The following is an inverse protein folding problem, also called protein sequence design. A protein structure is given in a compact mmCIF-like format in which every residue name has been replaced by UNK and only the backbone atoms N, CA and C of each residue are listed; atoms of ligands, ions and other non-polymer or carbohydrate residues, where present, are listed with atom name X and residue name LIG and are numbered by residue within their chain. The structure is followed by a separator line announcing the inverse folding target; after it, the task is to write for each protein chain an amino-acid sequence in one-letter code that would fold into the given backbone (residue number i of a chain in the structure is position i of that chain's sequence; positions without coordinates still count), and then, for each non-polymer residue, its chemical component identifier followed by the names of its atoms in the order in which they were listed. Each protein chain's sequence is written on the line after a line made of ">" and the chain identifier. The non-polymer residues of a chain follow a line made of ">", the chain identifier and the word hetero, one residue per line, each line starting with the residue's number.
data_IF_027988904356
#
_entry.id   IF_027988904356
#
_cell.length_a   1.000
_cell.length_b   1.000
_cell.length_c   1.000
_cell.angle_alpha   90.00
_cell.angle_beta   90.00
_cell.angle_gamma   90.00
#
_symmetry.space_group_name_H-M   'P 1'
#
loop_
_entity.id
_entity.type
_entity.pdbx_description
1 polymer ?
#
# COMPACT_ATOMS: atom_id res chain seq x y z
N UNK A 1 -6.87 -7.62 -13.83
CA UNK A 1 -6.66 -7.85 -12.16
C UNK A 1 -7.50 -7.27 -11.68
N UNK A 2 -7.33 -7.61 -10.29
CA UNK A 2 -8.75 -6.87 -9.27
C UNK A 2 -7.88 -6.61 -7.90
N UNK A 3 -8.70 -6.15 -7.20
CA UNK A 3 -8.50 -5.99 -5.66
C UNK A 3 -8.70 -7.67 -5.23
N UNK A 4 -7.61 -8.07 -4.05
CA UNK A 4 -7.70 -9.03 -3.76
C UNK A 4 -8.53 -9.07 -2.11
N UNK A 5 -9.43 -10.05 -2.65
CA UNK A 5 -10.74 -9.77 -1.19
C UNK A 5 -10.67 -9.39 -0.33
N UNK A 6 -11.02 -8.47 0.81
CA UNK A 6 -10.55 -8.14 1.83
C UNK A 6 -12.30 -7.35 2.79
N UNK A 7 -11.97 -8.16 3.87
CA UNK A 7 -13.20 -7.49 4.95
C UNK A 7 -13.22 -6.51 5.83
N UNK A 8 -14.55 -5.53 5.31
CA UNK A 8 -14.91 -4.84 6.06
C UNK A 8 -15.30 -4.72 7.40
N UNK A 9 -14.26 -4.78 8.67
CA UNK A 9 -15.33 -5.07 9.54
C UNK A 9 -15.98 -3.60 10.61
N UNK A 10 -15.42 -2.76 9.81
CA UNK A 10 -16.47 -1.46 10.68
C UNK A 10 -15.65 -0.16 10.30
N UNK A 11 -16.58 0.57 10.10
CA UNK A 11 -16.56 2.08 9.60
C UNK A 11 -17.24 3.15 10.65
N UNK A 12 -16.35 4.07 11.28
CA UNK A 12 -16.43 5.77 12.06
C UNK A 12 -15.91 6.64 11.75
N UNK A 13 -16.57 7.46 12.25
CA UNK A 13 -16.48 8.97 11.96
C UNK A 13 -15.53 9.84 12.36
N UNK A 14 -15.24 9.42 13.51
CA UNK A 14 -13.93 9.41 14.57
C UNK A 14 -12.89 8.73 14.92
N UNK A 15 -11.63 8.95 15.07
CA UNK A 15 -10.75 8.01 15.60
C UNK A 15 -9.49 8.50 16.27
N UNK A 16 -9.60 7.83 17.27
CA UNK A 16 -7.53 9.24 17.66
C UNK A 16 -6.91 7.88 18.14
N UNK A 17 -5.63 7.14 17.18
CA UNK A 17 -4.95 6.08 17.56
C UNK A 17 -3.67 5.91 17.09
N UNK A 18 -2.01 5.62 17.28
CA UNK A 18 -1.88 4.96 16.52
C UNK A 18 -2.03 3.80 16.60
N UNK A 19 -2.09 2.99 15.53
CA UNK A 19 -2.87 1.84 15.04
C UNK A 19 -1.76 0.82 15.39
N UNK A 20 -2.52 -0.65 15.57
CA UNK A 20 -1.40 -1.72 16.18
C UNK A 20 -0.10 -1.82 15.52
N UNK A 21 -0.55 -2.30 14.19
CA UNK A 21 0.27 -2.24 13.16
C UNK A 21 1.23 -1.63 12.74
N UNK A 22 1.07 0.03 12.94
CA UNK A 22 2.21 0.75 13.40
C UNK A 22 3.17 0.88 14.41
N UNK A 23 2.39 0.04 15.58
CA UNK A 23 3.20 -0.44 16.38
C UNK A 23 4.14 -1.30 16.42
N UNK A 24 3.71 -2.57 15.65
CA UNK A 24 4.46 -4.06 15.33
C UNK A 24 5.40 -3.85 14.81
N UNK A 25 5.41 -2.73 13.61
CA UNK A 25 6.60 -1.98 12.92
C UNK A 25 7.84 -1.62 13.79
N UNK A 26 7.56 -1.49 14.73
CA UNK A 26 8.27 -0.40 15.74
C UNK A 26 8.19 0.85 14.92
N UNK A 27 7.54 1.47 14.11
CA UNK A 27 8.25 2.55 14.04
C UNK A 27 8.28 3.79 14.73
N UNK A 28 7.62 4.27 16.20
CA UNK A 28 7.22 5.18 16.77
C UNK A 28 8.64 4.80 17.73
N UNK A 29 9.53 4.07 17.23
CA UNK A 29 10.98 4.09 17.82
C UNK A 29 11.83 5.07 16.99
N UNK A 30 11.43 4.60 15.52
CA UNK A 30 12.65 5.40 14.53
C UNK A 30 11.96 6.74 14.69
N UNK A 31 10.66 7.15 14.81
CA UNK A 31 10.00 9.04 14.82
C UNK A 31 10.79 9.83 15.80
N UNK A 32 11.21 8.97 17.04
CA UNK A 32 11.78 9.37 17.96
C UNK A 32 13.28 9.98 17.61
N UNK A 33 14.09 9.30 16.64
CA UNK A 33 15.47 9.22 16.18
C UNK A 33 14.85 10.57 14.50
N UNK A 34 14.04 11.43 14.57
CA UNK A 34 13.61 12.40 13.70
C UNK A 34 13.49 11.59 12.09
N UNK A 35 12.87 9.69 12.05
CA UNK A 35 12.63 9.19 10.60
C UNK A 35 11.66 9.08 10.96
N UNK A 36 10.53 9.74 10.10
CA UNK A 36 9.74 9.91 9.37
C UNK A 36 9.08 9.33 8.02
N UNK A 37 10.14 9.28 7.71
CA UNK A 37 10.14 8.89 5.78
C UNK A 37 10.05 10.35 5.20
N UNK A 38 10.53 11.60 5.94
CA UNK A 38 10.66 12.65 4.71
C UNK A 38 11.62 12.59 3.72
N UNK A 39 10.99 13.17 2.38
CA UNK A 39 11.49 13.53 1.88
C UNK A 39 11.61 11.68 0.35
N UNK A 40 10.81 10.61 1.28
CA UNK A 40 10.80 9.85 0.56
C UNK A 40 8.98 9.56 0.01
N UNK A 41 9.14 9.23 -1.57
CA UNK A 41 8.03 9.11 -2.07
C UNK A 41 7.49 7.60 -2.16
N UNK A 42 6.10 7.27 -2.08
CA UNK A 42 5.62 5.99 -2.38
C UNK A 42 4.27 5.85 -3.47
N UNK A 43 4.82 5.89 -4.43
CA UNK A 43 3.41 5.33 -5.31
C UNK A 43 2.31 4.34 -4.88
N UNK A 44 1.03 4.91 -5.07
CA UNK A 44 0.25 3.65 -4.40
C UNK A 44 -0.86 3.05 -5.58
N UNK A 45 -0.49 1.87 -6.02
CA UNK A 45 -1.36 1.77 -6.95
C UNK A 45 -3.31 1.16 -6.78
N UNK A 46 -3.81 1.30 -6.49
CA UNK A 46 -4.94 0.90 -5.78
C UNK A 46 -6.05 1.45 -6.73
N UNK A 47 -7.28 1.67 -5.84
CA UNK A 47 -8.35 2.70 -6.29
C UNK A 47 -8.65 3.53 -6.57
N UNK A 48 -7.22 4.78 -6.18
CA UNK A 48 -7.37 5.83 -5.75
C UNK A 48 -7.34 6.30 -4.24
N UNK A 49 -7.09 7.80 -4.12
CA UNK A 49 -7.55 8.36 -2.65
C UNK A 49 -8.63 9.45 -2.16
N UNK A 50 -9.05 9.43 -1.36
CA UNK A 50 -10.19 10.52 -0.46
C UNK A 50 -8.92 11.91 -0.64
N UNK A 51 -9.30 12.68 -1.67
CA UNK A 51 -7.72 14.06 -1.88
C UNK A 51 -8.01 14.75 -1.11
N UNK A 52 -9.56 14.74 0.04
CA UNK A 52 -10.21 15.94 0.81
C UNK A 52 -10.02 15.00 2.32
N UNK A 53 -9.21 13.85 2.45
CA UNK A 53 -8.99 13.17 4.00
C UNK A 53 -8.39 14.21 5.07
N UNK A 54 -8.43 14.60 6.08
CA UNK A 54 -7.24 15.06 7.15
C UNK A 54 -6.43 14.56 7.08
N UNK A 55 -6.21 13.76 7.29
CA UNK A 55 -4.67 12.87 7.63
C UNK A 55 -4.41 12.62 6.41
N UNK A 56 -4.33 12.50 5.41
CA UNK A 56 -4.02 12.25 3.91
C UNK A 56 -3.49 13.48 3.21
N UNK A 57 -4.50 14.36 3.07
CA UNK A 57 -4.16 15.36 1.91
C UNK A 57 -2.63 16.41 2.25
N UNK A 58 -2.30 16.41 3.11
CA UNK A 58 -0.48 17.17 3.12
C UNK A 58 0.65 16.09 2.70
N UNK A 59 0.07 15.13 2.70
CA UNK A 59 1.34 13.85 2.05
C UNK A 59 0.71 13.50 0.85
N UNK A 60 -0.11 13.58 0.13
CA UNK A 60 -0.62 13.33 -1.37
C UNK A 60 0.36 14.86 -2.30
N UNK A 61 1.13 14.22 -3.01
CA UNK A 61 2.09 15.11 -3.65
C UNK A 61 1.47 15.08 -5.40
N UNK A 62 0.73 14.06 -5.58
CA UNK A 62 0.43 13.97 -7.19
C UNK A 62 -0.48 12.65 -7.40
N UNK A 63 -1.11 12.46 -8.80
CA UNK A 63 -1.41 11.53 -8.65
C UNK A 63 -2.59 11.56 -10.48
N UNK A 64 -2.72 9.94 -10.71
CA UNK A 64 -2.98 10.49 -11.99
C UNK A 64 -4.06 8.63 -12.27
N UNK A 65 -4.64 9.08 -13.00
CA UNK A 65 -6.28 8.15 -12.89
C UNK A 65 -5.75 7.03 -14.27
N UNK A 66 -5.67 6.09 -14.46
CA UNK A 66 -5.78 5.09 -15.42
C UNK A 66 -6.70 4.17 -15.78
N UNK A 67 -8.02 4.68 -15.35
CA UNK A 67 -9.24 4.23 -15.48
C UNK A 67 -9.91 4.46 -16.31
N UNK A 68 -11.00 3.92 -16.95
CA UNK A 68 -12.34 4.40 -17.53
C UNK A 68 -12.81 5.52 -16.99
N UNK A 69 -12.92 5.24 -15.67
CA UNK A 69 -13.58 6.32 -14.65
C UNK A 69 -13.42 7.42 -14.32
N UNK A 70 -14.18 8.73 -15.68
CA UNK A 70 -13.27 9.88 -15.26
C UNK A 70 -12.62 10.42 -15.78
N UNK A 71 -12.00 11.49 -15.95
CA UNK A 71 -10.86 12.52 -16.35
C UNK A 71 -9.38 11.96 -15.39
N UNK A 72 -8.23 12.16 -16.71
CA UNK A 72 -6.99 11.62 -16.12
C UNK A 72 -6.64 11.85 -15.04
N UNK A 73 -7.02 13.26 -14.40
CA UNK A 73 -6.72 13.88 -13.26
C UNK A 73 -7.73 13.72 -12.09
N UNK A 74 -8.91 13.04 -12.24
CA UNK A 74 -9.70 12.27 -11.30
C UNK A 74 -9.25 11.19 -10.54
N UNK A 75 -7.84 10.28 -10.05
CA UNK A 75 -7.57 9.76 -9.11
C UNK A 75 -8.02 9.61 -7.82
N UNK A 76 -9.93 9.94 -7.63
CA UNK A 76 -10.50 10.19 -6.53
C UNK A 76 -10.88 8.53 -6.26
N UNK A 77 -10.76 8.46 -5.10
CA UNK A 77 -11.16 6.79 -4.84
C UNK A 77 -12.88 6.95 -4.57
N UNK A 78 -13.58 5.53 -4.99
CA UNK A 78 -14.65 5.13 -4.96
C UNK A 78 -14.89 4.20 -4.71
N UNK A 79 -14.18 3.39 -3.83
CA UNK A 79 -14.53 2.18 -3.15
C UNK A 79 -13.85 1.91 -1.64
N UNK A 80 -13.02 2.76 -1.46
CA UNK A 80 -12.30 3.35 0.18
C UNK A 80 -11.21 2.04 0.40
N UNK A 81 -10.78 1.16 -0.78
CA UNK A 81 -9.41 0.38 -0.24
C UNK A 81 -8.51 1.56 -0.54
N UNK A 82 -7.86 1.98 -1.62
CA UNK A 82 -6.87 2.57 -1.93
C UNK A 82 -6.66 4.09 -0.32
N UNK A 83 -7.76 4.44 -0.18
CA UNK A 83 -7.42 5.70 0.69
C UNK A 83 -7.23 4.86 2.09
N UNK A 84 -7.40 3.43 2.39
CA UNK A 84 -7.04 2.90 3.44
C UNK A 84 -5.65 2.33 3.29
N UNK A 85 -5.64 1.79 2.63
CA UNK A 85 -4.09 1.37 2.22
C UNK A 85 -3.31 2.93 2.08
N UNK A 86 -3.56 3.76 1.70
CA UNK A 86 -2.14 5.28 1.90
C UNK A 86 -2.41 5.92 2.99
N UNK A 87 -3.35 5.48 3.96
CA UNK A 87 -3.41 5.58 5.38
C UNK A 87 -2.48 5.48 6.07
N UNK A 88 -2.67 4.06 5.65
CA UNK A 88 -1.56 2.96 6.48
C UNK A 88 -0.19 3.13 6.12
N UNK A 89 -0.03 3.53 5.14
CA UNK A 89 1.46 3.75 4.63
C UNK A 89 1.58 5.08 5.28
N UNK A 90 1.05 6.44 5.06
CA UNK A 90 1.54 8.17 5.68
C UNK A 90 0.34 8.54 6.11
N UNK A 91 -0.50 8.26 6.78
CA UNK A 91 -1.27 9.31 7.38
C UNK A 91 -0.81 10.11 8.34
N UNK A 92 -0.83 10.96 8.02
CA UNK A 92 -0.06 12.61 8.99
C UNK A 92 -0.40 12.21 10.68
N UNK A 93 0.45 13.25 11.50
CA UNK A 93 0.75 12.76 12.37
C UNK A 93 0.04 14.27 13.19
N UNK A 94 -1.04 14.65 12.98
CA UNK A 94 -2.17 15.84 13.23
C UNK A 94 -3.18 16.15 14.23
N UNK A 95 -2.82 15.04 15.57
CA UNK A 95 -3.11 14.67 16.97
C UNK A 95 -4.36 14.26 16.51
N UNK A 96 -5.27 14.10 15.72
CA UNK A 96 -6.91 12.95 15.19
C UNK A 96 -6.22 11.90 14.90
N UNK A 97 -7.86 11.33 14.49
CA UNK A 97 -7.47 10.20 13.69
C UNK A 97 -6.06 9.01 13.36
N UNK A 98 -5.59 8.78 12.49
CA UNK A 98 -4.71 7.51 12.56
C UNK A 98 -3.62 8.04 12.19
N UNK A 99 -2.28 7.50 12.27
CA UNK A 99 -1.13 7.65 12.12
C UNK A 99 -0.26 6.59 10.88
N UNK A 100 0.18 6.74 9.91
CA UNK A 100 0.96 5.75 8.96
C UNK A 100 2.06 5.47 9.68
N UNK A 101 3.13 4.48 9.08
CA UNK A 101 3.57 4.23 9.32
C UNK A 101 5.09 5.31 8.68
N UNK A 102 4.89 5.65 7.89
CA UNK A 102 5.70 6.82 7.45
C UNK A 102 5.18 8.03 7.56
N UNK A 103 4.46 9.41 8.44
CA UNK A 103 3.77 9.74 8.80
C UNK A 103 3.93 11.17 7.80
N UNK A 104 5.29 11.05 7.19
CA UNK A 104 6.08 12.22 6.41
C UNK A 104 6.60 12.03 5.00
N UNK A 105 6.56 10.53 4.53
CA UNK A 105 6.41 10.22 3.14
C UNK A 105 5.35 10.82 2.59
N UNK A 106 6.16 10.86 1.49
CA UNK A 106 4.52 11.46 0.36
C UNK A 106 4.32 10.60 -0.56
N UNK A 107 3.20 10.61 -1.14
CA UNK A 107 2.06 9.41 -1.52
C UNK A 107 1.96 9.63 -3.15
N UNK A 108 2.37 9.78 -4.44
CA UNK A 108 1.87 9.12 -5.53
C UNK A 108 0.86 8.30 -5.98
N UNK A 109 -0.36 8.89 -6.51
CA UNK A 109 -1.54 8.22 -6.50
C UNK A 109 -1.56 7.90 -8.10
N UNK A 110 -1.61 6.39 -8.17
CA UNK A 110 -2.12 5.92 -9.46
C UNK A 110 -3.39 4.97 -9.22
N UNK A 111 -4.25 5.49 -9.99
CA UNK A 111 -5.91 4.99 -9.62
C UNK A 111 -5.82 3.84 -10.78
N UNK A 112 -5.53 2.88 -10.96
CA UNK A 112 -5.26 1.57 -11.43
C UNK A 112 -7.03 0.67 -11.51
N UNK A 113 -7.49 0.97 -10.42
CA UNK A 113 -8.46 -0.12 -10.22
C UNK A 113 -9.68 0.95 -10.54
N UNK A 114 -11.31 1.04 -11.18
CA UNK A 114 -11.95 1.94 -10.33
C UNK A 114 -13.23 0.76 -9.01
N UNK A 115 -13.87 1.70 -9.47
CA UNK A 115 -14.93 1.49 -7.84
C UNK A 115 -15.13 0.04 -7.35
N UNK A 116 -15.47 -0.60 -8.20
CA UNK A 116 -15.67 -2.04 -8.38
C UNK A 116 -14.35 -2.98 -7.78
N UNK A 117 -12.80 -2.12 -8.16
CA UNK A 117 -11.67 -2.78 -7.54
C UNK A 117 -11.49 -3.43 -8.65
N UNK A 118 -12.00 -3.67 -9.96
CA UNK A 118 -11.35 -3.88 -11.08
C UNK A 118 -10.44 -3.00 -12.04
N UNK A 119 -9.52 -3.36 -12.96
CA UNK A 119 -8.35 -3.20 -13.42
C UNK A 119 -7.62 -4.22 -14.45
N UNK A 120 -7.77 -3.47 -15.73
CA UNK A 120 -7.06 -4.10 -16.75
C UNK A 120 -5.33 -4.67 -16.77
N UNK A 121 -5.06 -5.30 -17.06
CA UNK A 121 -2.97 -5.31 -17.18
C UNK A 121 -2.54 -4.17 -17.63
N UNK A 122 -3.01 -3.67 -18.64
CA UNK A 122 -2.72 -2.03 -19.04
C UNK A 122 -2.88 -1.12 -18.80
N UNK A 123 -3.82 -0.57 -17.43
CA UNK A 123 -3.97 -0.02 -16.50
C UNK A 123 -3.09 0.01 -15.46
N UNK A 124 -2.74 -0.92 -15.05
CA UNK A 124 -1.92 -1.22 -14.37
C UNK A 124 -0.26 -1.23 -14.12
N UNK A 125 -0.10 -1.76 -15.59
CA UNK A 125 1.44 -1.75 -16.66
C UNK A 125 2.02 0.08 -16.29
N UNK A 126 0.83 0.60 -17.16
CA UNK A 126 1.00 1.70 -17.25
C UNK A 126 1.37 3.19 -16.27
N UNK A 127 0.43 2.37 -15.01
CA UNK A 127 0.82 2.96 -13.95
C UNK A 127 1.92 2.87 -13.16
N UNK A 128 2.30 1.69 -12.81
CA UNK A 128 4.14 1.02 -13.03
C UNK A 128 4.77 2.13 -13.28
N UNK A 129 4.64 2.04 -14.99
CA UNK A 129 5.59 2.87 -15.62
C UNK A 129 5.37 4.27 -15.53
N UNK A 130 4.43 4.77 -15.49
CA UNK A 130 4.53 6.13 -15.26
C UNK A 130 4.85 6.17 -13.53
N UNK A 131 4.70 5.91 -12.51
CA UNK A 131 5.17 5.65 -10.95
C UNK A 131 6.82 5.70 -11.51
N UNK A 132 7.63 4.64 -12.27
CA UNK A 132 8.77 4.13 -12.76
C UNK A 132 9.56 5.49 -13.07
N UNK A 133 8.73 6.60 -14.20
CA UNK A 133 8.98 7.66 -14.95
C UNK A 133 8.65 8.85 -14.21
N UNK A 134 8.02 9.23 -13.26
CA UNK A 134 7.68 10.28 -12.47
C UNK A 134 8.57 10.86 -12.19
N UNK A 135 8.73 12.09 -12.08
CA UNK A 135 9.39 13.18 -11.30
C UNK A 135 8.28 14.39 -10.91
N UNK A 136 8.84 14.79 -9.42
CA UNK A 136 8.18 16.00 -8.53
C UNK A 136 8.64 17.18 -9.33
N UNK A 137 8.39 17.94 -8.75
CA UNK A 137 8.31 19.63 -9.00
C UNK A 137 9.75 20.03 -8.47
N UNK A 138 10.54 19.55 -7.31
CA UNK A 138 11.83 19.57 -6.99
C UNK A 138 12.59 18.14 -7.32
N UNK A 139 12.47 17.48 -8.23
CA UNK A 139 13.08 16.35 -8.98
C UNK A 139 13.31 15.42 -7.97
N UNK A 140 11.59 14.88 -6.98
CA UNK A 140 11.88 14.08 -6.43
C UNK A 140 11.72 12.69 -7.08
N UNK A 141 11.62 11.17 -6.86
CA UNK A 141 11.42 10.53 -7.72
C UNK A 141 10.95 9.63 -6.96
N UNK A 142 10.05 8.23 -7.41
CA UNK A 142 9.20 7.33 -6.36
C UNK A 142 10.53 6.59 -5.87
N UNK A 143 10.05 5.82 -4.38
CA UNK A 143 11.62 4.50 -4.32
C UNK A 143 10.50 3.59 -3.38
N UNK A 144 9.33 3.30 -3.41
CA UNK A 144 8.45 2.68 -2.98
C UNK A 144 7.82 2.16 -4.08
N UNK A 145 7.30 1.22 -4.44
CA UNK A 145 5.50 0.91 -5.10
C UNK A 145 4.88 0.13 -3.97
N UNK A 146 3.33 0.24 -3.92
CA UNK A 146 2.60 -0.83 -3.31
C UNK A 146 1.38 -0.93 -3.66
N UNK A 147 1.27 -2.31 -3.78
CA UNK A 147 0.26 -2.76 -4.63
C UNK A 147 -0.22 -4.06 -3.90
N UNK A 148 -1.44 -3.41 -3.56
CA UNK A 148 -2.70 -4.20 -2.96
C UNK A 148 -3.39 -4.85 -4.04
N UNK A 149 -3.34 -5.51 -4.82
CA UNK A 149 -3.81 -6.21 -5.89
C UNK A 149 -3.48 -7.73 -6.67
N UNK A 150 -4.04 -8.65 -6.92
CA UNK A 150 -3.46 -9.81 -7.54
C UNK A 150 -4.60 -9.97 -9.00
N UNK A 151 -3.86 -11.39 -9.19
CA UNK A 151 -4.61 -11.98 -10.72
C UNK A 151 -3.43 -12.64 -11.49
N UNK A 152 -3.48 -13.07 -12.31
CA UNK A 152 -3.10 -14.31 -13.32
C UNK A 152 -1.60 -13.58 -13.56
N UNK A 153 -0.74 -14.58 -13.93
CA UNK A 153 0.91 -14.05 -14.45
C UNK A 153 0.59 -13.18 -15.85
N UNK A 154 1.18 -12.23 -16.19
CA UNK A 154 1.35 -11.65 -17.01
C UNK A 154 2.96 -11.47 -17.34
N UNK A 155 3.72 -11.47 -18.56
CA UNK A 155 4.86 -11.54 -19.00
C UNK A 155 5.32 -9.49 -19.03
N UNK A 156 4.09 -8.78 -19.26
CA UNK A 156 4.31 -7.30 -19.93
C UNK A 156 4.22 -7.03 -18.38
N UNK A 157 3.39 -7.46 -17.08
CA UNK A 157 3.38 -6.75 -15.79
C UNK A 157 4.88 -7.29 -15.46
N UNK A 158 5.50 -8.20 -15.14
CA UNK A 158 6.64 -8.72 -14.67
C UNK A 158 7.62 -7.92 -15.63
N UNK A 159 7.76 -7.31 -16.80
CA UNK A 159 8.49 -6.40 -17.47
C UNK A 159 8.48 -5.41 -16.59
N UNK A 160 7.62 -5.05 -16.87
CA UNK A 160 7.54 -3.02 -16.13
C UNK A 160 7.61 -3.17 -14.59
N UNK A 161 7.77 -4.50 -14.02
CA UNK A 161 8.09 -4.61 -12.37
C UNK A 161 9.64 -4.56 -12.37
N UNK A 162 10.29 -5.07 -13.48
CA UNK A 162 11.45 -5.45 -13.69
C UNK A 162 11.74 -4.31 -14.54
N UNK A 163 11.50 -2.95 -14.65
CA UNK A 163 11.53 -1.72 -15.32
C UNK A 163 12.35 -0.70 -13.74
N UNK A 164 10.71 -1.06 -13.26
CA UNK A 164 11.15 -0.18 -12.21
C UNK A 164 12.28 -0.46 -11.30
N UNK A 165 12.52 -1.55 -10.61
CA UNK A 165 13.48 -1.95 -9.48
C UNK A 165 14.97 -2.04 -10.32
N UNK A 166 15.20 -1.86 -11.53
CA UNK A 166 16.07 -1.56 -12.36
C UNK A 166 16.88 -0.02 -11.98
N UNK A 167 15.26 0.82 -12.00
CA UNK A 167 15.48 2.02 -11.08
C UNK A 167 15.85 2.29 -10.07
N UNK A 168 16.05 1.02 -9.46
CA UNK A 168 16.06 1.04 -7.58
C UNK A 168 14.68 1.07 -6.52
N UNK A 169 13.85 1.19 -7.47
CA UNK A 169 12.58 1.27 -6.82
C UNK A 169 12.23 -0.52 -5.76
N UNK A 170 12.09 0.21 -5.31
CA UNK A 170 11.19 -1.13 -4.05
C UNK A 170 10.08 -1.27 -4.09
N UNK A 171 9.35 -2.80 -4.89
CA UNK A 171 7.98 -3.36 -4.99
C UNK A 171 7.33 -4.10 -3.50
N UNK A 172 6.29 -3.65 -2.80
CA UNK A 172 6.16 -4.40 -2.07
C UNK A 172 4.41 -4.73 -2.68
N UNK A 173 4.47 -6.30 -2.42
CA UNK A 173 3.20 -7.22 -2.93
C UNK A 173 2.17 -7.47 -1.64
N UNK A 174 0.96 -7.88 -2.32
CA UNK A 174 -0.07 -8.61 -1.00
C UNK A 174 0.21 -10.10 -1.44
N UNK A 175 0.30 -11.12 -0.54
CA UNK A 175 0.24 -12.46 -0.82
C UNK A 175 -0.78 -13.05 -1.70
N UNK A 176 -1.65 -12.57 -1.23
CA UNK A 176 -3.31 -13.04 -1.69
C UNK A 176 -3.99 -13.41 -0.33
N UNK A 177 -5.79 -13.60 -0.40
CA UNK A 177 -6.27 -13.79 0.74
C UNK A 177 -6.95 -14.94 0.70
N UNK A 178 -6.40 -16.46 -0.07
CA UNK A 178 -6.88 -17.69 -0.83
C UNK A 178 -6.96 -18.78 0.00
N UNK A 179 -5.87 -18.56 1.49
CA UNK A 179 -5.06 -19.18 2.34
C UNK A 179 -6.49 -20.18 2.97
N UNK A 180 -5.91 -21.41 3.20
CA UNK A 180 -7.33 -22.50 3.65
C UNK A 180 -6.48 -22.80 5.32
N UNK A 181 -5.82 -22.44 5.76
CA UNK A 181 -4.65 -22.71 7.04
C UNK A 181 -4.55 -23.60 7.51
N UNK A 182 -4.04 -24.58 6.38
CA UNK A 182 -2.98 -25.51 5.86
C UNK A 182 -1.85 -25.34 5.30
N UNK A 183 -0.64 -25.68 6.18
CA UNK A 183 0.19 -25.17 5.93
C UNK A 183 1.34 -25.73 4.78
N UNK A 184 0.24 -26.88 4.57
CA UNK A 184 1.18 -28.07 3.16
C UNK A 184 0.46 -27.66 1.81
N UNK A 185 -0.47 -26.71 1.83
CA UNK A 185 -1.02 -25.83 0.81
C UNK A 185 -0.02 -25.12 0.46
N UNK A 186 0.45 -24.42 -1.41
CA UNK A 186 0.69 -23.58 -1.30
C UNK A 186 -0.06 -22.58 -2.20
N UNK A 187 -0.75 -21.62 -1.63
CA UNK A 187 -1.90 -20.86 -3.15
C UNK A 187 -0.60 -19.75 -3.12
N UNK A 188 -0.86 -19.46 -4.90
CA UNK A 188 -0.07 -18.51 -5.88
C UNK A 188 -0.91 -17.46 -6.36
N UNK A 189 -0.48 -16.12 -6.38
CA UNK A 189 -1.47 -15.10 -7.16
C UNK A 189 -0.32 -14.62 -7.73
N UNK A 190 -0.37 -13.43 -8.84
CA UNK A 190 0.57 -12.51 -8.69
C UNK A 190 0.22 -10.90 -9.14
N UNK A 191 1.01 -10.08 -8.45
CA UNK A 191 3.13 -10.02 -8.73
C UNK A 191 2.92 -10.14 -7.43
N UNK A 192 2.49 -11.10 -6.64
CA UNK A 192 3.35 -12.24 -5.27
C UNK A 192 4.35 -12.98 -5.37
N UNK A 193 4.02 -14.13 -7.32
CA UNK A 193 4.67 -14.76 -7.38
C UNK A 193 6.43 -14.62 -8.19
N UNK A 194 6.31 -12.68 -8.42
CA UNK A 194 7.56 -12.72 -8.86
C UNK A 194 8.78 -12.41 -8.04
N UNK A 195 9.98 -12.89 -8.33
CA UNK A 195 11.31 -12.60 -7.57
C UNK A 195 11.61 -11.36 -6.92
N UNK A 196 11.13 -10.24 -7.71
CA UNK A 196 12.07 -9.23 -7.82
C UNK A 196 10.84 -8.06 -6.88
N UNK A 197 10.04 -8.78 -6.46
CA UNK A 197 9.00 -8.03 -5.21
C UNK A 197 8.96 -8.62 -3.82
N UNK A 198 8.86 -7.74 -3.22
CA UNK A 198 8.67 -7.97 -1.26
C UNK A 198 7.68 -8.53 -1.41
N UNK A 199 7.05 -9.46 -1.11
CA UNK A 199 5.86 -10.31 -0.87
C UNK A 199 5.64 -10.37 0.77
N UNK A 200 4.47 -9.40 0.61
CA UNK A 200 3.65 -9.41 2.37
C UNK A 200 2.43 -10.29 2.36
N UNK A 201 2.70 -11.04 3.55
CA UNK A 201 1.49 -11.72 4.61
C UNK A 201 0.96 -11.57 5.23
N UNK A 202 -0.52 -11.71 5.70
CA UNK A 202 -1.00 -11.01 7.02
C UNK A 202 -0.61 -12.01 8.57
N UNK A 203 -1.01 -10.95 9.36
CA UNK A 203 -0.63 -11.67 10.73
C UNK A 203 -2.03 -10.67 11.82
N UNK A 204 -1.72 -11.37 12.48
CA UNK A 204 -3.04 -10.44 13.72
C UNK A 204 -2.43 -9.87 14.62
N UNK A 205 -3.02 -9.32 15.70
CA UNK A 205 -2.26 -8.55 16.90
C UNK A 205 -1.47 -9.31 17.48
N UNK A 206 -1.67 -10.95 17.34
CA UNK A 206 -0.78 -11.82 18.42
C UNK A 206 0.59 -11.77 17.86
N UNK A 207 0.60 -11.42 15.85
CA UNK A 207 1.62 -11.82 15.30
C UNK A 207 1.54 -13.68 14.91
N UNK A 208 0.61 -13.88 15.09
CA UNK A 208 0.17 -15.00 14.29
C UNK A 208 -0.75 -15.20 12.74
N UNK A 209 -0.44 -15.89 11.96
CA UNK A 209 -0.55 -15.64 10.38
C UNK A 209 -1.75 -15.53 10.38
N UNK A 210 -2.70 -15.02 9.70
CA UNK A 210 -3.92 -15.42 9.03
C UNK A 210 -4.50 -16.12 8.69
N UNK A 211 -5.72 -16.59 9.09
CA UNK A 211 -6.26 -17.64 8.50
C UNK A 211 -6.13 -17.79 6.42
N UNK A 212 -6.77 -16.94 6.42
CA UNK A 212 -6.86 -16.40 5.08
C UNK A 212 -5.83 -16.07 3.90
N UNK A 213 -4.44 -15.54 4.51
CA UNK A 213 -3.10 -15.45 4.40
C UNK A 213 -2.79 -16.83 3.44
N UNK A 214 -2.17 -16.16 2.05
CA UNK A 214 -1.48 -16.93 1.33
C UNK A 214 -0.38 -17.54 1.65
N UNK A 215 0.27 -18.71 1.92
CA UNK A 215 0.99 -19.50 2.32
C UNK A 215 1.65 -19.99 1.33
N UNK A 216 2.96 -18.98 0.56
CA UNK A 216 3.54 -19.72 -0.64
C UNK A 216 5.32 -19.16 -0.36
N UNK A 217 6.05 -19.83 -1.14
CA UNK A 217 7.52 -19.70 -0.97
C UNK A 217 8.27 -18.70 -1.17
N UNK A 218 7.45 -17.48 -1.93
CA UNK A 218 7.90 -16.36 -2.46
C UNK A 218 7.63 -15.22 -1.24
N UNK A 219 6.75 -15.63 0.01
CA UNK A 219 6.23 -15.05 1.26
C UNK A 219 7.63 -14.45 1.54
N UNK A 220 8.06 -13.37 1.96
CA UNK A 220 9.34 -12.56 2.02
C UNK A 220 8.79 -12.14 3.62
N UNK A 221 8.25 -11.85 3.85
CA UNK A 221 7.29 -11.12 5.44
C UNK A 221 6.08 -11.15 5.74
N UNK A 222 5.67 -11.04 6.85
CA UNK A 222 4.68 -11.01 7.46
C UNK A 222 4.41 -9.32 8.08
N UNK A 223 2.99 -9.20 8.12
CA UNK A 223 2.96 -7.74 8.76
C UNK A 223 1.42 -7.71 9.53
N UNK A 224 1.06 -6.54 9.68
CA UNK A 224 -0.17 -6.84 10.61
C UNK A 224 -0.96 -6.47 9.13
N UNK A 225 -2.16 -7.56 9.46
CA UNK A 225 -3.62 -7.78 8.22
C UNK A 225 -5.15 -7.80 8.62
N UNK A 226 -4.95 -7.66 10.21
CA UNK A 226 -6.70 -8.34 10.48
C UNK A 226 -7.08 -7.11 11.55
N UNK A 227 -8.16 -6.76 10.88
CA UNK A 227 -8.74 -5.39 11.80
C UNK A 227 -7.40 -3.68 12.07
N UNK A 228 -7.18 -3.73 11.17
CA UNK A 228 -6.34 -3.12 10.72
C UNK A 228 -7.07 -1.66 10.65
N UNK A 229 -7.09 -0.80 11.78
CA UNK A 229 -7.38 0.63 11.38
C UNK A 229 -6.50 1.49 10.42
N UNK A 230 -7.24 2.28 9.77
CA UNK A 230 -6.92 3.17 8.63
C UNK A 230 -7.99 4.47 8.49
N UNK A 231 -7.72 5.57 7.48
CA UNK A 231 -8.19 6.21 6.91
C UNK A 231 -9.34 5.68 5.75
N UNK A 232 -10.81 6.49 5.44
CA UNK A 232 -11.67 5.81 4.86
C UNK A 232 -12.23 6.83 4.23
N UNK A 233 -12.79 6.98 2.93
CA UNK A 233 -13.91 7.74 2.37
C UNK A 233 -14.52 8.65 3.16
N UNK A 234 -14.72 9.74 2.90
CA UNK A 234 -15.47 10.74 3.30
C UNK A 234 -14.86 11.19 4.78
N UNK A 235 -13.94 11.31 4.80
CA UNK A 235 -12.79 11.94 6.24
C UNK A 235 -13.41 10.81 7.07
N UNK A 236 -13.83 9.34 6.65
CA UNK A 236 -14.19 8.38 7.80
C UNK A 236 -12.90 7.65 7.79
N UNK A 237 -12.91 6.33 8.92
CA UNK A 237 -11.78 5.55 9.17
C UNK A 237 -12.69 4.52 9.14
N UNK A 238 -11.95 3.30 8.86
CA UNK A 238 -12.38 2.01 8.64
C UNK A 238 -11.26 0.87 9.40
N UNK A 239 -12.27 -0.45 9.43
CA UNK A 239 -11.01 -1.39 10.30
C UNK A 239 -11.39 -2.48 8.67
N UNK A 240 -10.37 -3.00 8.69
CA UNK A 240 -10.00 -3.99 7.56
C UNK A 240 -9.42 -5.11 7.96
N UNK A 241 -9.62 -6.35 7.09
CA UNK A 241 -8.58 -7.23 7.06
C UNK A 241 -8.32 -7.75 5.77
N UNK A 242 -7.03 -8.39 5.50
CA UNK A 242 -6.48 -8.55 4.54
C UNK A 242 -5.06 -8.37 4.19
N UNK A 243 -4.41 -9.54 3.72
CA UNK A 243 -2.95 -9.24 2.78
C UNK A 243 -2.67 -7.59 2.45
N UNK A 244 -3.91 -6.67 1.74
CA UNK A 244 -3.90 -5.75 0.98
C UNK A 244 -3.61 -4.77 2.47
N UNK A 245 -3.82 -5.00 3.37
CA UNK A 245 -3.41 -4.57 4.89
C UNK A 245 -2.48 -4.26 5.29
N UNK A 246 -1.54 -5.41 5.22
CA UNK A 246 -0.49 -5.50 5.53
C UNK A 246 0.87 -5.15 4.57
N UNK A 247 0.40 -5.22 3.36
CA UNK A 247 1.30 -4.48 2.30
C UNK A 247 1.78 -3.40 3.07
N UNK A 248 1.00 -2.54 2.88
CA UNK A 248 1.71 -0.76 3.26
C UNK A 248 2.02 -0.58 4.38
N UNK A 249 1.95 -1.76 5.58
CA UNK A 249 2.79 -1.46 6.66
C UNK A 249 4.61 -1.53 6.17
N UNK A 250 4.33 -2.14 5.27
CA UNK A 250 5.92 -3.00 4.43
C UNK A 250 6.49 -1.73 4.31
N UNK A 251 5.59 -0.75 3.31
CA UNK A 251 6.18 0.04 1.98
C UNK A 251 6.29 0.98 2.69
N UNK A 252 5.77 1.56 3.69
CA UNK A 252 6.10 2.21 4.80
C UNK A 252 7.04 2.23 5.60
N UNK A 253 7.59 0.83 5.72
CA UNK A 253 8.76 0.61 7.09
C UNK A 253 10.01 1.12 5.49
N UNK A 254 9.97 0.39 4.15
CA UNK A 254 10.71 0.55 3.43
C UNK A 254 11.10 2.13 3.37
N UNK A 255 10.01 3.32 3.63
CA UNK A 255 10.46 4.19 3.34
C UNK A 255 11.47 4.58 4.46
N UNK A 256 11.02 4.50 5.34
CA UNK A 256 11.81 4.83 6.87
C UNK A 256 13.34 4.22 6.30
N UNK A 257 13.67 2.97 6.29
CA UNK A 257 15.04 2.36 6.12
C UNK A 257 15.63 2.78 5.20
N UNK A 258 14.81 3.42 4.13
CA UNK A 258 15.25 4.35 2.30
C UNK A 258 15.99 5.74 3.21
N UNK A 259 14.86 6.43 3.91
CA UNK A 259 15.41 7.48 4.78
C UNK A 259 16.57 7.87 5.55
N UNK A 260 16.97 6.42 6.51
CA UNK A 260 18.02 6.85 7.17
C UNK A 260 18.97 6.11 6.31
N UNK A 261 18.88 5.69 5.19
CA UNK A 261 20.28 5.10 4.76
C UNK A 261 20.40 6.69 3.68
N UNK A 262 19.53 7.83 3.24
CA UNK A 262 20.50 8.95 2.91
C UNK A 262 20.75 10.42 3.84
N UNK A 263 20.66 9.59 5.16
CA UNK A 263 20.77 10.93 6.07
C UNK A 263 22.09 10.60 6.44
N UNK A 264 22.72 9.16 6.16
CA UNK A 264 24.45 8.85 6.42
C UNK A 264 24.99 9.00 5.57
#
# INVERSE_FOLDING_TARGET
>A
MRLIPFKIESVTETLTEIPYGVKHIEAPKLWKNGEKGEGIVIAVLDTGIDRNHPDLVENIIDGRNFTDEGSEDDYSDRNGHGTHVAGTIAAFENGKGVVGVAPEAKLLICKVLDRNGSGSYQSIIEGIRYATNWVGSKGERVRVLNMSLGGEKDDELEAAILEACAKGIVVAVASGNEGDDDEKTLEYGYPAGYNECITVAACDENKKLAYFSNNSLQVDCIAAGVNVNSTYLNGQYAKLSGTSMATPHIAGALALIIGLGEKQ
#
